data_IF_343758084452
#
_entry.id   IF_343758084452
#
_cell.length_a   1.000
_cell.length_b   1.000
_cell.length_c   1.000
_cell.angle_alpha   90.00
_cell.angle_beta   90.00
_cell.angle_gamma   90.00
#
_symmetry.space_group_name_H-M   'P 1'
#
loop_
_entity.id
_entity.type
_entity.pdbx_description
1 polymer ?
#
# COMPACT_ATOMS: atom_id res chain seq x y z
N UNK A 1 25.58 -5.27 -0.41
CA UNK A 1 24.15 -6.09 -0.56
C UNK A 1 23.98 -5.71 -2.17
N UNK A 2 23.43 -6.53 -3.11
CA UNK A 2 23.04 -6.43 -4.57
C UNK A 2 21.44 -5.74 -4.53
N UNK A 3 21.64 -4.69 -4.62
CA UNK A 3 20.13 -3.70 -4.90
C UNK A 3 19.44 -4.89 -5.89
N UNK A 4 19.07 -5.60 -6.84
CA UNK A 4 17.88 -6.32 -6.67
C UNK A 4 17.65 -7.82 -6.03
N UNK A 5 18.92 -7.82 -5.21
CA UNK A 5 18.21 -9.38 -3.88
C UNK A 5 17.53 -8.39 -2.35
N UNK A 6 18.24 -6.81 -2.67
CA UNK A 6 17.49 -6.00 -1.61
C UNK A 6 16.42 -5.93 -2.01
N UNK A 7 15.90 -5.03 -3.05
CA UNK A 7 14.26 -5.21 -3.51
C UNK A 7 13.68 -6.07 -3.66
N UNK A 8 13.93 -7.71 -4.07
CA UNK A 8 13.30 -8.66 -4.29
C UNK A 8 12.68 -9.04 -2.59
N UNK A 9 13.83 -9.18 -1.33
CA UNK A 9 13.50 -9.24 -0.11
C UNK A 9 12.81 -8.67 0.36
N UNK A 10 12.77 -7.42 0.02
CA UNK A 10 11.61 -6.00 0.82
C UNK A 10 10.18 -6.49 0.33
N UNK A 11 10.37 -6.74 -0.75
CA UNK A 11 8.77 -6.59 -1.74
C UNK A 11 8.28 -8.16 -1.01
N UNK A 12 8.95 -9.10 -0.90
CA UNK A 12 8.56 -10.65 -0.62
C UNK A 12 7.84 -10.31 0.44
N UNK A 13 9.00 -10.09 1.51
CA UNK A 13 8.73 -9.35 2.95
C UNK A 13 7.10 -8.50 3.18
N UNK A 14 7.18 -7.49 2.20
CA UNK A 14 5.65 -6.29 2.83
C UNK A 14 4.92 -7.18 2.01
N UNK A 15 4.77 -8.31 1.14
CA UNK A 15 3.72 -9.40 1.07
C UNK A 15 3.03 -10.15 1.63
N UNK A 16 4.25 -11.16 2.52
CA UNK A 16 4.19 -11.75 3.67
C UNK A 16 3.42 -11.19 4.39
N UNK A 17 4.13 -10.06 5.02
CA UNK A 17 3.35 -9.42 6.11
C UNK A 17 1.92 -9.31 5.71
N UNK A 18 1.36 -8.36 5.08
CA UNK A 18 0.03 -8.06 4.43
C UNK A 18 -0.93 -9.48 4.16
N UNK A 19 -0.56 -10.28 3.88
CA UNK A 19 -1.01 -11.48 3.94
C UNK A 19 -0.99 -12.80 4.88
N UNK A 20 -0.47 -12.22 6.06
CA UNK A 20 -0.30 -12.97 7.25
C UNK A 20 -1.30 -12.09 8.21
N UNK A 21 -0.99 -10.89 8.26
CA UNK A 21 -1.55 -10.05 9.10
C UNK A 21 -2.90 -9.89 8.99
N UNK A 22 -3.66 -10.08 7.74
CA UNK A 22 -4.83 -9.74 6.67
C UNK A 22 -5.98 -10.58 7.09
N UNK A 23 -5.31 -12.17 7.21
CA UNK A 23 -6.27 -13.61 7.72
C UNK A 23 -7.10 -12.70 8.91
N UNK A 24 -6.59 -12.63 10.10
CA UNK A 24 -7.66 -12.29 11.09
C UNK A 24 -8.65 -11.44 10.87
N UNK A 25 -8.26 -10.50 10.24
CA UNK A 25 -9.55 -9.20 10.22
C UNK A 25 -10.15 -9.75 9.11
N UNK A 26 -9.51 -10.01 7.96
CA UNK A 26 -10.67 -10.99 6.92
C UNK A 26 -11.78 -11.88 7.13
N UNK A 27 -11.06 -13.00 8.66
CA UNK A 27 -11.94 -13.74 8.95
C UNK A 27 -12.82 -13.11 9.84
N UNK A 28 -12.79 -12.28 10.59
CA UNK A 28 -13.73 -11.43 11.72
C UNK A 28 -14.56 -11.24 10.60
N UNK A 29 -14.42 -10.17 9.92
CA UNK A 29 -15.50 -9.76 8.52
C UNK A 29 -16.60 -10.33 7.93
N UNK A 30 -15.92 -11.76 7.43
CA UNK A 30 -16.38 -12.35 7.26
C UNK A 30 -17.37 -13.39 7.75
N UNK A 31 -17.07 -13.76 9.40
CA UNK A 31 -17.73 -14.34 9.81
C UNK A 31 -19.10 -13.78 10.72
N UNK A 32 -18.65 -12.64 10.98
CA UNK A 32 -19.84 -11.08 10.89
C UNK A 32 -21.10 -11.65 10.17
N UNK A 33 -20.18 -11.37 8.80
CA UNK A 33 -21.57 -11.47 7.42
C UNK A 33 -22.20 -12.60 7.34
N UNK A 34 -21.48 -14.09 7.51
CA UNK A 34 -21.99 -15.12 7.55
C UNK A 34 -22.92 -15.37 8.62
N UNK A 35 -22.70 -14.53 10.22
CA UNK A 35 -23.05 -15.38 11.07
C UNK A 35 -22.63 -16.51 11.97
N UNK A 36 -20.97 -16.49 11.70
CA UNK A 36 -20.32 -17.90 11.95
C UNK A 36 -19.97 -17.80 13.21
N UNK A 37 -20.05 -18.76 14.57
CA UNK A 37 -18.94 -18.70 15.87
C UNK A 37 -17.71 -17.91 15.34
N UNK A 38 -17.20 -17.03 16.36
CA UNK A 38 -18.38 -16.72 17.36
C UNK A 38 -19.66 -15.49 17.49
N UNK A 39 -19.66 -15.43 16.23
CA UNK A 39 -20.62 -14.13 15.96
C UNK A 39 -22.03 -14.58 15.55
N UNK A 40 -22.65 -16.10 15.62
CA UNK A 40 -23.36 -16.79 15.54
C UNK A 40 -24.71 -16.65 16.47
N UNK A 41 -24.81 -16.03 17.52
CA UNK A 41 -25.66 -15.68 18.51
C UNK A 41 -25.27 -14.34 19.02
N UNK A 42 -26.39 -13.59 18.45
CA UNK A 42 -25.78 -12.21 18.66
C UNK A 42 -26.64 -11.48 20.04
N UNK A 43 -26.06 -11.02 21.00
CA UNK A 43 -27.00 -10.14 22.05
C UNK A 43 -28.16 -9.47 21.40
N UNK A 44 -29.28 -9.63 22.00
CA UNK A 44 -30.53 -9.25 21.67
C UNK A 44 -30.30 -7.23 21.69
N UNK A 45 -30.94 -6.66 20.82
CA UNK A 45 -30.91 -5.31 20.41
C UNK A 45 -31.94 -4.88 20.36
N UNK A 46 -32.52 -3.67 20.87
CA UNK A 46 -33.92 -2.97 19.85
C UNK A 46 -33.74 -1.61 19.44
N UNK A 47 -32.02 -1.37 19.20
CA UNK A 47 -31.77 0.22 18.40
C UNK A 47 -31.91 -0.49 17.02
N UNK A 48 -31.91 -1.17 16.55
CA UNK A 48 -32.33 -1.48 14.84
C UNK A 48 -30.63 -1.83 13.97
N UNK A 49 -29.19 -1.78 15.30
CA UNK A 49 -28.10 -1.51 14.53
C UNK A 49 -27.61 -3.07 14.35
N UNK A 50 -26.67 -3.01 13.02
CA UNK A 50 -26.21 -4.42 13.06
C UNK A 50 -25.50 -4.90 14.13
N UNK A 51 -25.77 -6.35 14.88
CA UNK A 51 -24.90 -7.00 15.44
C UNK A 51 -23.58 -6.93 15.43
N UNK A 52 -22.62 -6.85 16.14
CA UNK A 52 -20.87 -6.79 16.15
C UNK A 52 -20.23 -5.81 15.16
N UNK A 53 -21.51 -4.74 14.55
CA UNK A 53 -21.24 -3.45 13.54
C UNK A 53 -19.45 -3.04 14.53
N UNK A 54 -19.31 -2.11 15.18
CA UNK A 54 -18.15 -1.76 16.22
C UNK A 54 -16.77 -2.89 15.93
N UNK A 55 -17.14 -4.37 15.94
CA UNK A 55 -16.21 -5.11 15.65
C UNK A 55 -15.23 -5.43 14.12
N UNK A 56 -17.20 -5.67 13.45
CA UNK A 56 -16.53 -5.03 11.92
C UNK A 56 -15.51 -3.69 11.28
N UNK A 57 -15.78 -2.72 11.99
CA UNK A 57 -15.95 -1.68 11.68
C UNK A 57 -13.75 -1.16 12.58
N UNK A 58 -14.39 -1.81 13.19
CA UNK A 58 -12.50 -2.60 13.84
C UNK A 58 -11.51 -3.00 12.84
N UNK A 59 -11.99 -4.14 12.55
CA UNK A 59 -10.99 -5.08 11.60
C UNK A 59 -11.22 -4.64 10.11
N UNK A 60 -11.95 -3.51 9.59
CA UNK A 60 -11.72 -3.06 8.48
C UNK A 60 -10.83 -1.37 8.56
N UNK A 61 -10.47 -0.83 9.40
CA UNK A 61 -9.98 0.32 10.33
C UNK A 61 -8.55 -0.34 10.09
N UNK A 62 -8.70 -1.61 10.87
CA UNK A 62 -7.35 -2.09 10.90
C UNK A 62 -6.26 -2.58 9.81
N UNK A 63 -7.52 -2.97 8.49
CA UNK A 63 -7.05 -3.40 7.13
C UNK A 63 -6.92 -2.39 6.74
N UNK A 64 -7.58 -1.28 6.63
CA UNK A 64 -7.34 -0.05 6.14
C UNK A 64 -5.80 0.89 6.68
N UNK A 65 -5.41 0.80 7.44
CA UNK A 65 -4.12 1.06 8.54
C UNK A 65 -2.80 0.23 7.64
N UNK A 66 -3.24 -1.29 8.03
CA UNK A 66 -1.87 -2.43 7.46
C UNK A 66 -1.63 -2.13 5.87
N UNK A 67 -2.73 -1.70 4.73
CA UNK A 67 -2.44 -1.64 3.76
C UNK A 67 -1.90 -0.38 3.73
N UNK A 68 -2.16 0.59 3.82
CA UNK A 68 -1.50 2.10 4.30
C UNK A 68 0.47 2.08 5.16
N UNK A 69 0.41 0.88 5.69
CA UNK A 69 1.84 0.70 5.99
C UNK A 69 2.42 -0.05 5.38
N UNK A 70 1.61 -1.39 4.53
CA UNK A 70 2.65 -2.07 3.40
C UNK A 70 2.57 -1.00 2.29
N UNK A 71 2.14 0.01 1.86
CA UNK A 71 2.49 0.19 0.40
C UNK A 71 3.41 1.85 1.24
N UNK A 72 4.01 2.18 2.50
CA UNK A 72 4.79 2.81 2.94
C UNK A 72 6.14 2.51 3.29
N UNK A 73 6.05 0.91 3.51
CA UNK A 73 6.95 0.32 3.03
C UNK A 73 7.54 -0.10 1.60
N UNK A 74 6.87 -0.63 1.18
CA UNK A 74 7.44 -0.56 -0.32
C UNK A 74 7.61 0.66 -1.48
N UNK A 75 7.29 1.91 -1.20
CA UNK A 75 7.57 2.95 -1.13
C UNK A 75 8.80 3.68 -0.83
N UNK A 76 9.35 3.31 0.75
CA UNK A 76 10.88 3.53 1.27
C UNK A 76 11.69 2.05 0.47
N UNK A 77 11.21 1.03 0.34
CA UNK A 77 12.21 0.32 -0.56
C UNK A 77 12.56 0.84 -1.66
N UNK A 78 11.37 1.08 -2.75
CA UNK A 78 11.69 2.05 -3.86
C UNK A 78 12.58 2.95 -3.75
N UNK A 79 12.40 3.92 -2.91
CA UNK A 79 13.80 5.30 -2.61
C UNK A 79 15.08 4.12 -2.43
N UNK A 80 15.25 3.64 -1.56
CA UNK A 80 16.71 2.54 -1.22
C UNK A 80 16.70 2.44 -2.28
N UNK A 81 16.44 1.36 -3.33
CA UNK A 81 16.57 0.70 -4.28
C UNK A 81 17.21 1.94 -5.32
N UNK A 82 16.19 2.81 -5.63
CA UNK A 82 16.80 4.07 -6.81
C UNK A 82 18.04 4.79 -5.74
N UNK A 83 18.00 4.87 -4.76
CA UNK A 83 19.01 5.46 -4.35
C UNK A 83 20.42 4.44 -4.31
N UNK A 84 20.43 3.84 -4.36
CA UNK A 84 21.73 2.48 -4.54
C UNK A 84 21.75 2.51 -5.72
N UNK A 85 20.69 1.93 -6.66
CA UNK A 85 20.94 2.05 -8.26
C UNK A 85 22.08 3.22 -8.17
N UNK A 86 21.76 4.60 -8.28
CA UNK A 86 22.20 5.34 -8.48
C UNK A 86 23.74 5.95 -8.29
N UNK A 87 24.02 5.41 -6.29
CA UNK A 87 25.14 6.32 -5.94
C UNK A 87 26.61 4.62 -6.54
N UNK A 88 25.42 3.63 -6.56
CA UNK A 88 26.87 2.56 -6.31
C UNK A 88 26.73 1.80 -7.79
N UNK A 89 25.77 2.41 -8.47
CA UNK A 89 26.02 1.26 -10.05
C UNK A 89 25.91 2.29 -10.81
N UNK A 90 25.54 2.61 -11.10
CA UNK A 90 25.50 3.85 -12.36
C UNK A 90 26.56 5.22 -12.07
N UNK A 91 26.44 5.72 -10.96
CA UNK A 91 27.68 6.70 -10.30
C UNK A 91 26.93 8.02 -10.92
N UNK A 92 25.48 8.31 -10.74
CA UNK A 92 25.19 9.72 -10.79
C UNK A 92 24.27 10.34 -10.09
N UNK A 93 23.81 11.42 -9.81
CA UNK A 93 23.15 12.54 -8.82
C UNK A 93 22.49 13.25 -9.55
N UNK A 94 21.11 13.70 -8.99
CA UNK A 94 20.01 15.12 -9.45
C UNK A 94 21.16 16.26 -8.98
N UNK A 95 21.41 17.21 -9.97
CA UNK A 95 22.00 18.41 -9.86
C UNK A 95 21.08 19.33 -8.84
N UNK A 96 19.78 19.04 -9.03
CA UNK A 96 18.76 19.91 -8.27
C UNK A 96 17.45 19.05 -8.02
N UNK A 97 17.93 18.40 -6.80
CA UNK A 97 16.74 17.34 -6.44
C UNK A 97 15.24 18.07 -5.93
N UNK A 98 15.34 19.04 -5.57
CA UNK A 98 13.70 19.90 -5.44
C UNK A 98 13.28 20.19 -6.90
N UNK A 99 14.01 20.71 -7.76
CA UNK A 99 13.27 20.73 -9.25
C UNK A 99 13.18 19.56 -9.93
N UNK A 100 13.58 18.41 -9.59
CA UNK A 100 13.50 17.33 -10.32
C UNK A 100 12.62 16.21 -9.91
N UNK A 101 12.23 16.21 -8.22
CA UNK A 101 11.41 15.64 -7.70
C UNK A 101 9.84 16.16 -7.51
N UNK A 102 9.94 17.11 -8.20
CA UNK A 102 8.62 18.25 -8.13
C UNK A 102 7.33 16.78 -8.68
N UNK A 103 7.40 16.28 -9.45
CA UNK A 103 6.40 15.40 -10.23
C UNK A 103 6.54 14.13 -8.87
N UNK A 104 7.37 13.92 -7.89
CA UNK A 104 7.48 12.63 -7.30
C UNK A 104 8.81 12.23 -7.65
N UNK A 105 9.52 11.18 -7.08
CA UNK A 105 11.21 10.45 -7.12
C UNK A 105 11.04 9.80 -7.93
N UNK A 106 9.78 9.02 -8.18
CA UNK A 106 10.08 7.65 -9.15
C UNK A 106 9.71 8.54 -10.52
N UNK A 107 9.25 9.06 -11.15
CA UNK A 107 9.20 9.87 -12.46
C UNK A 107 10.10 10.19 -12.56
N UNK A 108 10.96 10.88 -11.83
CA UNK A 108 12.39 11.43 -11.83
C UNK A 108 13.40 10.71 -12.08
N UNK A 109 13.43 9.46 -10.98
CA UNK A 109 14.79 8.01 -11.52
C UNK A 109 14.39 7.66 -12.82
N UNK A 110 13.06 7.41 -13.61
CA UNK A 110 12.97 6.77 -14.72
C UNK A 110 13.32 7.83 -15.87
N UNK A 111 13.12 8.88 -15.55
CA UNK A 111 13.49 10.27 -16.28
C UNK A 111 15.24 9.94 -16.81
N UNK A 112 15.58 10.12 -15.60
CA UNK A 112 17.23 10.17 -15.53
C UNK A 112 18.02 8.53 -16.00
N UNK A 113 17.03 7.34 -15.52
CA UNK A 113 17.61 6.29 -15.80
C UNK A 113 17.30 6.31 -17.29
N UNK A 114 16.19 6.69 -18.13
CA UNK A 114 15.76 6.46 -19.38
C UNK A 114 16.84 7.11 -20.47
N UNK A 115 17.24 8.21 -19.84
CA UNK A 115 18.69 9.41 -20.34
C UNK A 115 20.00 8.69 -20.74
N UNK A 116 20.58 7.80 -19.06
CA UNK A 116 21.61 7.17 -18.89
C UNK A 116 21.78 5.97 -19.75
N UNK A 117 20.74 5.19 -19.92
CA UNK A 117 20.32 3.49 -20.47
C UNK A 117 20.44 3.77 -21.92
N UNK A 118 19.59 4.90 -22.59
CA UNK A 118 19.06 4.68 -23.73
C UNK A 118 17.86 4.35 -24.28
N UNK A 119 16.87 4.63 -23.47
CA UNK A 119 15.66 3.38 -22.85
C UNK A 119 14.40 4.29 -22.70
N UNK A 120 13.28 3.90 -23.52
CA UNK A 120 12.22 4.65 -23.36
C UNK A 120 10.67 3.83 -22.47
N UNK A 121 11.31 2.95 -21.95
CA UNK A 121 10.82 1.80 -21.19
C UNK A 121 9.55 0.71 -21.85
N UNK A 122 9.68 0.70 -22.88
CA UNK A 122 8.67 0.25 -23.63
C UNK A 122 8.77 -0.96 -23.60
N UNK A 123 10.03 -1.87 -23.35
CA UNK A 123 9.88 -2.89 -23.26
C UNK A 123 9.68 -3.56 -21.92
N UNK A 124 9.67 -2.62 -20.48
CA UNK A 124 9.69 -2.37 -19.26
C UNK A 124 8.54 -3.81 -19.08
N UNK A 125 9.09 -4.75 -18.42
CA UNK A 125 7.73 -5.54 -17.87
C UNK A 125 6.46 -4.96 -16.62
N UNK A 126 7.64 -3.80 -16.37
CA UNK A 126 6.60 -3.31 -14.81
C UNK A 126 5.60 -2.16 -15.23
N UNK A 127 4.43 -2.60 -14.58
CA UNK A 127 3.86 -1.28 -14.39
C UNK A 127 4.47 -0.27 -14.20
N UNK A 128 4.75 1.14 -14.80
CA UNK A 128 5.01 1.76 -14.27
C UNK A 128 3.95 3.27 -13.42
N UNK A 129 2.75 2.82 -13.62
CA UNK A 129 1.69 3.96 -13.43
C UNK A 129 1.74 3.36 -11.73
N UNK A 130 1.82 2.02 -11.72
CA UNK A 130 1.60 1.17 -10.21
C UNK A 130 2.81 1.83 -9.71
N UNK A 131 4.03 1.85 -10.02
CA UNK A 131 4.95 1.95 -9.46
C UNK A 131 4.68 3.86 -8.84
N UNK A 132 4.64 4.47 -9.52
CA UNK A 132 4.51 5.57 -9.51
C UNK A 132 3.12 5.94 -8.52
N UNK A 133 2.16 5.24 -8.51
CA UNK A 133 1.17 5.37 -7.36
C UNK A 133 1.77 5.06 -6.25
N UNK A 134 2.41 4.05 -6.33
CA UNK A 134 3.31 3.85 -4.61
C UNK A 134 4.06 4.53 -4.26
N UNK A 135 4.88 5.77 -4.98
CA UNK A 135 5.65 6.51 -5.02
C UNK A 135 5.23 7.85 -4.31
N UNK A 136 3.81 7.77 -4.85
CA UNK A 136 3.06 9.02 -4.46
C UNK A 136 3.28 9.60 -2.59
N UNK A 137 3.28 10.35 -2.06
CA UNK A 137 3.52 11.04 -1.15
C UNK A 137 1.60 10.89 -0.91
N UNK A 138 1.61 10.22 0.23
CA UNK A 138 0.29 9.79 0.98
C UNK A 138 0.13 11.55 1.46
N UNK A 139 -1.17 11.93 1.67
CA UNK A 139 -1.57 12.56 2.54
C UNK A 139 -2.23 11.96 3.44
N UNK A 140 -2.40 11.90 4.76
CA UNK A 140 -3.39 11.36 5.31
C UNK A 140 -4.49 11.70 5.42
N UNK A 141 -5.69 11.20 4.89
CA UNK A 141 -6.87 11.53 5.20
C UNK A 141 -6.85 11.74 6.56
N UNK A 142 -7.66 12.50 7.38
CA UNK A 142 -7.88 12.67 8.61
C UNK A 142 -8.91 11.35 8.64
N UNK A 143 -8.64 10.47 9.92
CA UNK A 143 -9.29 9.54 10.23
C UNK A 143 -10.41 9.87 10.25
N UNK A 144 -11.95 9.47 10.26
CA UNK A 144 -13.22 9.88 10.67
C UNK A 144 -14.01 10.79 9.79
N UNK A 145 -14.28 10.42 8.59
CA UNK A 145 -15.72 11.00 8.45
C UNK A 145 -17.03 10.06 8.24
N UNK A 146 -17.70 9.27 9.31
CA UNK A 146 -18.76 9.22 9.50
C UNK A 146 -19.60 9.41 9.05
N UNK A 147 -19.76 8.41 7.53
CA UNK A 147 -20.82 8.58 6.70
C UNK A 147 -20.56 8.28 5.26
N UNK A 148 -20.62 7.58 4.72
CA UNK A 148 -21.95 6.98 3.19
C UNK A 148 -21.92 5.67 3.18
N UNK A 149 -23.17 5.36 3.42
CA UNK A 149 -24.07 4.48 2.67
C UNK A 149 -23.21 3.14 2.59
N UNK A 150 -23.99 2.11 3.50
CA UNK A 150 -23.87 0.87 3.15
C UNK A 150 -24.95 0.14 1.98
N UNK A 151 -24.79 -0.23 1.14
CA UNK A 151 -25.37 -0.75 -0.11
C UNK A 151 -26.67 -1.51 0.27
N UNK A 152 -28.17 -1.38 0.35
CA UNK A 152 -28.86 -2.27 -0.09
C UNK A 152 -29.61 -2.70 1.23
N UNK A 153 -31.19 -2.24 1.28
CA UNK A 153 -32.01 -3.19 1.26
C UNK A 153 -33.26 -2.43 0.62
N UNK A 154 -34.49 -3.40 0.16
CA UNK A 154 -35.21 -2.66 -0.75
C UNK A 154 -36.06 -1.44 -0.98
#
# INVERSE_FOLDING_TARGET
>A
MDARYFLKSRTAFVHFFYSESAKAFVDVQHRIENQLPPFDNPPYSEDGEPAFLEEWMDADTVLEVLGLACISMLSDALKLYFNTLANRVIGFSFQNKKAAFRGGFAPAYFEALGEILDTDWSDCPADRALIEQIALPRKSRPAWRGSDVIPGDP
#
